data_IF_811024482781
#
_entry.id   IF_811024482781
#
_cell.length_a   1.000
_cell.length_b   1.000
_cell.length_c   1.000
_cell.angle_alpha   90.00
_cell.angle_beta   90.00
_cell.angle_gamma   90.00
#
_symmetry.space_group_name_H-M   'P 1'
#
loop_
_entity.id
_entity.type
_entity.pdbx_description
1 polymer ?
#
# COMPACT_ATOMS: atom_id res chain seq x y z
N UNK A 1 5.12 7.27 3.24
CA UNK A 1 5.62 7.58 1.70
C UNK A 1 4.94 6.11 1.19
N UNK A 2 4.14 5.74 0.02
CA UNK A 2 4.10 4.72 -0.51
C UNK A 2 5.16 4.53 -1.25
N UNK A 3 5.57 3.10 -1.45
CA UNK A 3 6.61 3.34 -3.08
C UNK A 3 5.72 2.65 -4.07
N UNK A 4 5.02 3.76 -4.62
CA UNK A 4 3.81 3.70 -6.00
C UNK A 4 5.12 3.57 -6.98
N UNK A 5 6.24 2.69 -7.13
CA UNK A 5 6.21 2.02 -8.57
C UNK A 5 4.86 0.71 -8.38
N UNK A 6 4.61 0.94 -9.60
CA UNK A 6 3.86 -0.47 -9.87
C UNK A 6 5.26 -1.40 -9.98
N UNK A 7 5.58 -1.96 -9.15
CA UNK A 7 6.26 -3.34 -8.88
C UNK A 7 5.46 -3.89 -10.33
N UNK A 8 5.47 -4.73 -11.21
CA UNK A 8 5.41 -5.29 -12.38
C UNK A 8 6.42 -6.84 -11.96
N UNK A 9 5.92 -7.33 -10.35
CA UNK A 9 7.02 -8.37 -10.09
C UNK A 9 6.65 -9.93 -11.60
N UNK A 10 6.92 -9.50 -12.29
CA UNK A 10 7.86 -10.16 -13.11
C UNK A 10 8.18 -11.56 -12.36
N UNK A 11 6.66 -12.52 -12.11
CA UNK A 11 7.56 -14.24 -10.99
C UNK A 11 7.81 -13.42 -9.76
N UNK A 12 6.83 -13.13 -9.14
CA UNK A 12 6.44 -13.62 -7.66
C UNK A 12 5.54 -15.03 -8.09
N UNK A 13 6.08 -15.62 -8.33
CA UNK A 13 5.37 -17.20 -8.15
C UNK A 13 4.81 -17.36 -6.81
N UNK A 14 3.58 -16.26 -6.71
CA UNK A 14 2.67 -16.40 -5.88
C UNK A 14 1.78 -17.66 -6.19
N UNK A 15 2.38 -18.58 -5.20
CA UNK A 15 1.35 -19.91 -5.14
C UNK A 15 -0.11 -19.87 -4.67
N UNK A 16 -0.91 -20.15 -4.72
CA UNK A 16 -2.50 -20.41 -3.81
C UNK A 16 -2.26 -21.19 -2.88
N UNK A 17 -2.65 -20.56 -1.61
CA UNK A 17 -2.73 -21.22 -0.54
C UNK A 17 -4.15 -22.62 -1.06
N UNK A 18 -3.24 -23.52 -0.48
CA UNK A 18 -4.06 -24.81 -0.68
C UNK A 18 -4.54 -25.29 0.37
N UNK A 19 -5.91 -25.30 0.73
CA UNK A 19 -6.51 -25.72 2.01
C UNK A 19 -6.01 -26.82 2.57
N UNK A 20 -5.41 -27.49 3.44
CA UNK A 20 -4.92 -28.56 3.87
C UNK A 20 -6.74 -29.22 4.29
N UNK A 21 -6.83 -30.80 4.25
CA UNK A 21 -8.00 -31.32 4.82
C UNK A 21 -7.81 -30.49 6.37
N UNK A 22 -9.07 -30.96 6.61
CA UNK A 22 -9.32 -29.78 8.14
C UNK A 22 -9.81 -31.33 9.06
N UNK A 23 -8.46 -31.65 10.02
CA UNK A 23 -8.85 -32.58 10.81
C UNK A 23 -9.01 -32.25 12.21
N UNK A 24 -10.86 -32.64 12.70
CA UNK A 24 -11.22 -32.02 13.46
C UNK A 24 -10.46 -32.77 15.09
N UNK A 25 -9.60 -31.33 15.88
CA UNK A 25 -9.51 -31.99 16.92
C UNK A 25 -10.60 -31.14 18.05
N UNK A 26 -10.82 -32.00 18.64
CA UNK A 26 -11.65 -31.49 19.94
C UNK A 26 -11.52 -31.03 20.97
N UNK A 27 -12.07 -29.77 21.46
CA UNK A 27 -11.98 -28.93 22.73
C UNK A 27 -12.32 -29.60 23.56
N UNK A 28 -11.07 -29.58 24.78
CA UNK A 28 -11.53 -29.74 25.84
C UNK A 28 -10.84 -28.78 27.25
N UNK A 29 -12.04 -28.31 27.64
CA UNK A 29 -11.84 -26.63 28.42
C UNK A 29 -11.72 -27.14 29.85
N UNK A 30 -11.22 -26.96 30.63
CA UNK A 30 -11.00 -26.75 32.22
C UNK A 30 -10.11 -25.77 32.88
N UNK A 31 -10.96 -24.83 33.39
CA UNK A 31 -10.25 -23.53 34.25
C UNK A 31 -10.07 -24.46 35.97
N UNK A 32 -9.32 -23.90 36.29
CA UNK A 32 -9.46 -23.52 37.98
C UNK A 32 -8.13 -22.85 38.27
N UNK A 33 -8.49 -21.38 38.69
CA UNK A 33 -8.28 -20.08 39.64
C UNK A 33 -7.32 -20.25 40.49
N UNK A 34 -6.80 -19.16 40.96
CA UNK A 34 -6.54 -18.71 42.21
C UNK A 34 -4.70 -18.29 43.07
N UNK A 35 -4.10 -17.89 43.41
CA UNK A 35 -4.48 -16.15 43.71
C UNK A 35 -3.19 -15.99 44.33
N UNK A 36 -2.64 -14.44 44.19
CA UNK A 36 -2.64 -13.60 45.07
C UNK A 36 -1.20 -12.48 44.76
N UNK A 37 -2.22 -11.29 45.23
CA UNK A 37 -1.35 -9.77 45.28
C UNK A 37 -0.96 -9.97 46.45
N UNK A 38 -0.48 -8.02 47.05
CA UNK A 38 0.40 -7.82 46.61
C UNK A 38 1.18 -7.09 47.95
N UNK A 39 2.09 -6.34 47.51
CA UNK A 39 2.81 -4.75 48.56
C UNK A 39 3.46 -3.92 47.96
N UNK A 40 2.87 -2.86 48.14
CA UNK A 40 3.76 -1.59 47.89
C UNK A 40 4.63 -1.01 48.51
N UNK A 41 5.75 -0.39 48.26
CA UNK A 41 6.46 0.96 49.31
C UNK A 41 7.57 1.73 48.48
N UNK A 42 6.84 2.49 48.89
CA UNK A 42 7.82 3.93 48.51
C UNK A 42 9.25 3.87 48.87
N UNK A 43 10.33 4.45 48.50
CA UNK A 43 11.42 5.14 48.74
C UNK A 43 11.99 5.62 47.69
N UNK A 44 11.93 7.42 48.45
CA UNK A 44 12.67 8.53 48.02
C UNK A 44 14.01 8.57 48.44
N UNK A 45 14.98 9.30 47.31
CA UNK A 45 16.22 9.87 47.69
C UNK A 45 16.98 10.77 46.51
N UNK A 46 16.87 12.17 47.31
CA UNK A 46 17.73 13.29 46.17
C UNK A 46 19.02 13.00 46.16
N UNK A 47 19.92 13.61 45.45
CA UNK A 47 21.46 14.17 45.71
C UNK A 47 21.60 14.75 44.39
N UNK A 48 22.33 15.71 44.46
CA UNK A 48 22.35 17.60 44.02
C UNK A 48 24.26 16.93 43.89
N UNK A 49 24.50 18.19 42.65
CA UNK A 49 25.30 18.80 42.17
C UNK A 49 26.77 18.50 41.42
N UNK A 50 27.91 19.20 40.87
CA UNK A 50 27.68 20.40 40.64
C UNK A 50 27.67 20.57 39.12
N UNK A 51 27.60 21.74 38.89
CA UNK A 51 27.66 22.96 37.49
C UNK A 51 29.64 22.85 36.93
N UNK A 52 29.55 22.56 36.06
CA UNK A 52 31.12 23.46 35.43
C UNK A 52 30.66 24.22 33.72
N UNK A 53 31.15 25.74 33.94
CA UNK A 53 30.77 26.33 32.91
C UNK A 53 31.99 25.94 32.03
N UNK A 54 31.96 25.85 31.03
CA UNK A 54 32.61 25.78 29.52
C UNK A 54 32.27 26.92 28.52
N UNK A 55 32.06 28.32 28.68
CA UNK A 55 32.27 28.98 27.40
C UNK A 55 33.19 28.56 26.57
N UNK A 56 33.04 28.15 25.44
CA UNK A 56 33.61 27.79 23.94
C UNK A 56 32.97 29.16 23.02
N UNK A 57 33.60 30.10 22.89
CA UNK A 57 32.88 31.27 21.86
C UNK A 57 33.49 30.38 20.38
N UNK A 58 32.71 28.83 19.91
CA UNK A 58 33.20 28.63 18.97
C UNK A 58 32.22 29.30 17.32
N UNK A 59 32.96 29.81 16.44
CA UNK A 59 32.34 30.44 15.18
C UNK A 59 32.27 29.47 14.73
N UNK A 60 30.79 29.43 14.54
CA UNK A 60 29.59 28.68 13.95
C UNK A 60 30.29 28.52 12.36
N UNK A 61 31.03 27.63 11.56
CA UNK A 61 30.40 27.32 10.34
C UNK A 61 29.60 27.45 9.74
N UNK A 62 29.47 27.73 8.55
CA UNK A 62 28.14 28.05 7.96
C UNK A 62 26.75 26.78 7.49
N UNK A 63 27.45 26.10 8.06
CA UNK A 63 26.92 24.73 7.70
C UNK A 63 26.48 24.00 8.89
N UNK A 64 27.29 24.45 9.97
CA UNK A 64 26.43 23.97 11.48
C UNK A 64 25.03 24.49 11.71
N UNK A 65 25.12 25.70 11.64
CA UNK A 65 23.61 26.58 11.16
C UNK A 65 22.58 26.19 10.72
N UNK A 66 22.84 25.64 9.71
CA UNK A 66 21.42 25.02 9.00
C UNK A 66 21.21 23.47 9.79
N UNK A 67 21.96 22.79 10.07
CA UNK A 67 21.65 21.38 10.41
C UNK A 67 21.33 20.91 11.53
N UNK A 68 21.61 22.27 12.65
CA UNK A 68 21.13 22.22 13.66
C UNK A 68 19.39 21.10 13.63
N UNK A 69 19.92 20.23 15.10
CA UNK A 69 18.39 19.69 15.42
C UNK A 69 18.37 18.41 13.45
N UNK A 70 19.37 17.74 12.99
CA UNK A 70 19.38 17.54 11.88
C UNK A 70 18.82 15.95 12.56
N UNK A 71 17.20 15.52 11.90
CA UNK A 71 17.25 14.04 12.12
C UNK A 71 16.39 13.89 13.52
N UNK A 72 16.31 15.03 14.54
CA UNK A 72 16.09 14.83 15.78
C UNK A 72 14.62 15.79 15.80
N UNK A 73 13.90 16.12 15.27
CA UNK A 73 12.64 16.39 14.67
C UNK A 73 11.35 15.77 13.93
N UNK A 74 10.14 16.27 13.98
CA UNK A 74 9.61 15.01 12.87
C UNK A 74 8.58 14.56 13.31
N UNK A 75 8.13 13.31 13.06
CA UNK A 75 7.09 12.05 13.09
C UNK A 75 7.09 10.76 12.34
N UNK A 76 6.48 9.71 12.67
CA UNK A 76 6.80 8.67 12.13
C UNK A 76 6.54 8.56 10.50
N UNK A 77 6.42 9.79 9.90
CA UNK A 77 6.03 9.81 8.33
C UNK A 77 7.45 10.52 7.68
N UNK A 78 7.88 11.68 8.81
CA UNK A 78 8.92 12.40 7.94
C UNK A 78 9.36 12.84 9.23
N UNK A 79 10.85 12.82 8.93
CA UNK A 79 11.66 13.38 9.44
C UNK A 79 11.87 15.21 8.92
N UNK A 80 11.65 16.18 10.12
CA UNK A 80 11.70 17.66 9.64
C UNK A 80 11.61 18.38 10.91
N UNK A 81 12.09 19.73 10.41
CA UNK A 81 12.25 20.60 11.71
C UNK A 81 11.29 21.78 11.07
N UNK A 82 9.77 21.34 10.93
CA UNK A 82 9.02 22.35 11.11
C UNK A 82 7.37 21.44 11.27
N UNK A 83 6.48 22.48 11.65
CA UNK A 83 5.40 21.94 11.60
C UNK A 83 4.27 22.63 10.35
N UNK A 84 2.99 22.09 9.73
CA UNK A 84 2.29 22.82 9.10
C UNK A 84 1.17 23.78 9.75
N UNK A 85 1.22 24.93 9.34
CA UNK A 85 -0.16 25.47 9.54
C UNK A 85 -1.48 25.22 8.33
N UNK A 86 -2.41 24.04 8.60
CA UNK A 86 -3.42 23.16 7.69
C UNK A 86 -4.49 24.38 7.47
N UNK A 87 -4.38 24.62 6.03
CA UNK A 87 -5.07 25.96 5.61
C UNK A 87 -6.65 25.48 5.46
N UNK A 88 -7.13 24.29 5.65
CA UNK A 88 -8.54 23.95 6.21
C UNK A 88 -9.29 23.97 7.17
N UNK A 89 -8.12 24.60 8.52
CA UNK A 89 -8.61 24.26 9.74
C UNK A 89 -7.96 24.75 10.71
N UNK A 90 -6.96 25.63 10.15
CA UNK A 90 -5.54 26.86 10.47
C UNK A 90 -5.71 25.74 12.23
N UNK A 91 -5.49 24.49 12.25
CA UNK A 91 -4.91 23.98 13.03
C UNK A 91 -3.46 23.58 12.82
N UNK A 92 -2.30 23.11 13.56
CA UNK A 92 -0.93 22.98 13.49
C UNK A 92 -0.57 21.30 13.56
N UNK A 93 -0.46 20.84 12.59
CA UNK A 93 0.15 19.31 12.31
C UNK A 93 1.86 19.29 12.07
N UNK A 94 2.53 18.04 12.91
CA UNK A 94 3.69 17.58 12.28
C UNK A 94 3.94 17.38 10.66
N UNK A 95 2.78 16.89 10.21
CA UNK A 95 2.44 16.87 8.51
C UNK A 95 1.57 16.32 8.18
N UNK A 96 1.33 16.30 6.92
CA UNK A 96 0.08 16.30 6.34
C UNK A 96 -0.71 14.96 6.66
N UNK A 97 0.17 13.73 7.28
CA UNK A 97 -0.55 12.45 7.45
C UNK A 97 -0.93 12.35 8.88
N UNK A 98 -0.13 13.15 9.62
CA UNK A 98 -0.55 13.69 10.99
C UNK A 98 -1.62 14.10 11.43
N UNK A 99 -1.92 15.16 10.58
CA UNK A 99 -2.95 15.81 10.27
C UNK A 99 -4.73 15.22 9.43
N UNK A 100 -4.35 14.25 8.71
CA UNK A 100 -5.36 13.57 7.77
C UNK A 100 -5.84 12.37 9.12
N UNK A 101 -4.64 11.68 9.63
CA UNK A 101 -4.85 10.70 10.84
C UNK A 101 -5.70 11.19 11.81
N UNK A 102 -5.36 12.21 12.47
CA UNK A 102 -6.18 13.12 13.37
C UNK A 102 -7.63 13.51 12.99
N UNK A 103 -7.69 14.30 11.87
CA UNK A 103 -9.06 14.81 11.54
C UNK A 103 -10.30 13.18 11.01
N UNK A 104 -9.39 12.31 10.17
CA UNK A 104 -10.48 10.87 9.74
C UNK A 104 -10.44 10.13 10.85
N UNK A 105 -10.44 10.23 11.98
CA UNK A 105 -10.26 9.70 12.93
C UNK A 105 -11.92 9.05 13.29
N UNK A 106 -11.82 8.11 13.72
CA UNK A 106 -13.25 7.30 13.84
C UNK A 106 -14.35 8.14 14.93
N UNK A 107 -13.69 8.46 15.53
CA UNK A 107 -14.53 9.45 16.84
C UNK A 107 -15.04 10.93 16.85
N UNK A 108 -14.30 11.41 15.70
CA UNK A 108 -14.64 12.73 14.99
C UNK A 108 -15.60 12.33 14.36
N UNK A 109 -16.38 13.31 14.42
CA UNK A 109 -17.97 13.80 13.72
C UNK A 109 -17.85 13.47 12.11
N UNK A 110 -18.54 12.74 11.39
CA UNK A 110 -18.14 12.74 9.54
C UNK A 110 -18.06 13.70 9.39
N UNK A 111 -19.04 14.44 9.39
CA UNK A 111 -18.71 16.07 8.96
C UNK A 111 -17.87 17.27 9.14
N UNK A 112 -16.72 16.27 10.34
CA UNK A 112 -15.79 17.60 10.77
C UNK A 112 -14.56 16.36 9.77
N UNK A 113 -14.79 15.26 9.69
CA UNK A 113 -13.80 14.75 8.59
C UNK A 113 -13.22 15.23 7.28
N UNK A 114 -12.28 15.32 7.30
CA UNK A 114 -11.42 16.14 6.11
C UNK A 114 -9.19 15.77 5.75
N UNK A 115 -9.42 15.74 4.85
CA UNK A 115 -7.94 15.71 4.00
C UNK A 115 -7.36 17.33 3.82
N UNK A 116 -5.72 17.19 4.60
CA UNK A 116 -5.36 18.80 4.22
C UNK A 116 -5.06 18.69 2.90
N UNK A 117 -5.41 19.50 2.09
CA UNK A 117 -5.03 20.05 1.16
C UNK A 117 -3.99 20.33 0.53
N UNK A 118 -2.34 19.77 0.41
CA UNK A 118 -1.65 19.54 0.38
C UNK A 118 -0.92 20.71 -0.43
N UNK A 119 -1.45 21.05 -1.60
CA UNK A 119 -0.49 22.41 -2.44
C UNK A 119 -1.35 23.85 -2.04
N UNK A 120 -2.15 23.61 -1.12
CA UNK A 120 -2.53 25.19 -0.53
C UNK A 120 -1.81 25.32 0.82
N UNK A 121 -1.19 24.18 1.51
CA UNK A 121 0.05 25.10 2.50
C UNK A 121 0.97 26.40 2.27
N UNK A 122 0.49 27.59 2.58
CA UNK A 122 0.78 28.80 2.77
C UNK A 122 1.93 28.59 3.97
N UNK A 123 1.63 28.17 5.28
CA UNK A 123 2.32 28.62 5.98
C UNK A 123 3.10 27.51 6.39
N UNK A 124 4.39 27.49 7.71
CA UNK A 124 5.24 26.44 8.43
C UNK A 124 5.36 27.44 9.23
N UNK A 125 5.63 26.24 10.48
CA UNK A 125 6.18 26.83 12.21
C UNK A 125 7.75 25.99 12.39
N UNK A 126 8.50 26.81 12.41
CA UNK A 126 9.84 26.14 12.55
C UNK A 126 9.88 25.76 14.29
N UNK A 127 10.45 24.32 14.20
CA UNK A 127 10.15 23.33 15.02
C UNK A 127 11.57 23.83 16.72
N UNK A 128 12.46 24.41 15.59
CA UNK A 128 13.33 25.28 16.71
C UNK A 128 13.44 26.45 17.47
N UNK A 129 12.36 27.35 16.44
CA UNK A 129 12.21 28.86 17.12
C UNK A 129 10.94 29.21 17.03
N UNK A 130 10.04 28.51 16.88
CA UNK A 130 8.55 28.78 16.92
C UNK A 130 8.26 29.65 15.57
N UNK A 131 9.13 30.43 14.89
CA UNK A 131 9.03 31.51 13.92
C UNK A 131 8.02 30.66 12.87
N UNK A 132 6.60 31.69 12.94
CA UNK A 132 5.45 31.07 11.95
C UNK A 132 6.11 32.05 10.40
N UNK A 133 6.25 31.19 9.27
CA UNK A 133 6.89 31.99 7.69
C UNK A 133 6.07 30.83 7.15
N UNK A 134 6.48 31.96 5.67
CA UNK A 134 5.74 31.63 4.50
C UNK A 134 6.25 30.35 4.18
N UNK A 135 5.64 29.41 3.43
CA UNK A 135 6.18 27.75 3.02
C UNK A 135 8.20 28.18 2.25
N UNK A 136 9.07 27.30 3.20
CA UNK A 136 10.53 27.80 2.22
C UNK A 136 11.05 27.13 2.80
N UNK A 137 12.43 26.36 2.42
CA UNK A 137 13.22 25.66 3.00
C UNK A 137 13.61 25.80 4.21
N UNK A 138 14.42 27.22 4.55
CA UNK A 138 15.06 27.67 5.38
C UNK A 138 13.83 28.47 6.57
N UNK A 139 14.67 28.23 7.70
CA UNK A 139 14.12 29.48 9.05
C UNK A 139 14.25 30.64 8.28
N UNK A 140 13.66 31.27 8.56
CA UNK A 140 13.68 33.16 7.73
C UNK A 140 14.58 34.02 9.57
N UNK A 141 14.18 33.05 10.28
CA UNK A 141 14.68 33.76 11.79
C UNK A 141 16.01 32.84 12.16
N UNK A 142 16.09 31.79 12.52
CA UNK A 142 17.17 30.70 13.28
C UNK A 142 17.90 30.12 12.01
N UNK A 143 17.74 30.75 10.41
CA UNK A 143 18.29 30.27 9.43
C UNK A 143 18.46 28.55 9.52
N UNK A 144 17.39 27.57 10.14
CA UNK A 144 18.33 25.90 10.14
C UNK A 144 17.14 26.03 8.81
N UNK A 145 17.83 24.47 8.16
CA UNK A 145 17.20 24.12 7.25
C UNK A 145 16.24 23.51 7.39
N UNK A 146 14.79 23.34 7.01
CA UNK A 146 13.63 22.66 7.93
C UNK A 146 13.40 21.38 7.40
N UNK A 147 14.48 20.81 6.53
CA UNK A 147 14.07 19.81 5.69
C UNK A 147 15.07 19.51 4.85
N UNK A 148 16.35 18.68 4.47
CA UNK A 148 17.21 18.44 3.34
C UNK A 148 17.27 18.14 1.96
N UNK A 149 15.54 17.08 2.05
CA UNK A 149 14.80 17.07 0.81
C UNK A 149 13.30 18.20 0.67
N UNK A 150 13.26 19.21 -0.17
CA UNK A 150 12.44 20.45 -0.14
C UNK A 150 11.52 20.30 -1.34
N UNK A 151 10.59 20.13 -1.41
CA UNK A 151 9.77 19.83 -2.38
C UNK A 151 8.89 21.44 -2.18
N UNK A 152 8.79 22.05 -2.78
CA UNK A 152 7.70 23.29 -3.39
C UNK A 152 6.64 23.31 -3.33
N UNK A 153 6.86 22.51 -4.92
CA UNK A 153 5.57 22.04 -5.22
C UNK A 153 4.12 21.19 -4.50
N UNK A 154 4.93 20.30 -3.51
CA UNK A 154 4.40 19.37 -2.48
C UNK A 154 4.18 19.99 -1.40
N UNK A 155 4.36 21.03 -0.61
CA UNK A 155 5.11 21.41 0.34
C UNK A 155 5.62 20.25 1.08
N UNK A 156 6.24 19.10 0.98
CA UNK A 156 6.90 18.51 1.52
C UNK A 156 8.81 18.99 1.97
N UNK A 157 8.78 18.21 2.96
CA UNK A 157 9.70 18.40 4.20
C UNK A 157 10.32 17.05 4.47
N UNK A 158 11.39 16.07 4.36
CA UNK A 158 11.61 15.20 4.70
C UNK A 158 13.31 15.70 4.95
N UNK A 159 14.10 15.34 6.09
CA UNK A 159 15.54 15.26 6.18
C UNK A 159 16.10 13.76 5.88
N UNK A 160 15.42 12.82 5.78
CA UNK A 160 16.09 11.56 5.74
C UNK A 160 15.67 11.28 4.16
N UNK A 161 16.57 11.73 3.56
CA UNK A 161 17.32 11.82 2.38
C UNK A 161 17.39 10.38 1.48
N UNK A 162 17.38 8.82 2.63
CA UNK A 162 18.26 7.99 2.13
C UNK A 162 16.82 7.20 1.69
N UNK A 163 15.46 7.46 1.34
CA UNK A 163 14.59 7.38 0.40
C UNK A 163 14.59 7.70 -0.76
N UNK A 164 15.53 8.46 -1.17
CA UNK A 164 15.89 9.47 -2.27
C UNK A 164 14.87 9.53 -3.17
N UNK A 165 13.55 10.28 -2.13
CA UNK A 165 12.83 11.32 -2.86
C UNK A 165 12.74 12.26 -4.20
N UNK A 166 11.69 12.10 -4.65
CA UNK A 166 11.83 12.65 -5.82
C UNK A 166 10.50 13.93 -6.45
N UNK A 167 10.41 14.76 -7.07
CA UNK A 167 8.92 14.93 -7.75
C UNK A 167 8.70 14.27 -9.10
N UNK A 168 7.82 13.84 -9.47
CA UNK A 168 7.76 13.69 -10.68
C UNK A 168 6.45 14.79 -11.00
N UNK A 169 6.75 15.26 -12.01
CA UNK A 169 6.09 16.33 -12.73
C UNK A 169 4.67 15.57 -13.42
N UNK A 170 4.96 14.80 -13.70
CA UNK A 170 3.68 13.95 -14.59
C UNK A 170 2.67 13.47 -13.41
N UNK A 171 3.01 13.14 -12.35
CA UNK A 171 2.15 12.44 -11.42
C UNK A 171 1.55 14.03 -10.35
N UNK A 172 2.39 14.73 -10.66
CA UNK A 172 2.25 16.26 -9.85
C UNK A 172 2.40 16.06 -8.43
N UNK A 173 3.10 14.72 -8.17
CA UNK A 173 3.60 14.06 -6.56
C UNK A 173 4.97 13.46 -6.66
N UNK A 174 5.50 13.95 -4.81
CA UNK A 174 6.49 13.32 -4.68
C UNK A 174 6.50 11.69 -4.94
N UNK A 175 7.93 11.29 -5.34
CA UNK A 175 7.93 9.43 -5.20
C UNK A 175 8.94 8.94 -4.20
N UNK A 176 9.40 7.93 -3.96
CA UNK A 176 10.85 7.75 -3.09
C UNK A 176 11.24 6.81 -3.78
N UNK A 177 12.28 5.89 -3.71
CA UNK A 177 13.66 5.38 -4.88
C UNK A 177 14.27 6.07 -5.57
N UNK A 178 14.26 6.95 -5.95
CA UNK A 178 15.35 7.63 -6.82
C UNK A 178 14.63 8.05 -8.24
N UNK A 179 15.03 9.11 -8.69
CA UNK A 179 14.14 9.33 -10.23
C UNK A 179 14.97 8.85 -11.39
N UNK A 180 16.01 7.71 -11.49
CA UNK A 180 16.88 7.45 -12.43
C UNK A 180 15.87 6.08 -12.12
N UNK A 181 16.00 5.55 -10.94
CA UNK A 181 15.56 4.41 -11.20
C UNK A 181 13.71 4.01 -11.63
N UNK A 182 13.19 5.25 -12.17
CA UNK A 182 11.70 5.13 -12.44
C UNK A 182 11.51 5.81 -13.86
N UNK A 183 10.60 5.60 -14.21
CA UNK A 183 9.65 6.62 -15.61
C UNK A 183 8.44 6.99 -15.14
N UNK A 184 8.11 8.08 -15.81
CA UNK A 184 6.12 8.30 -15.89
C UNK A 184 6.20 7.85 -17.40
N UNK A 185 4.73 7.02 -17.22
CA UNK A 185 4.02 6.58 -18.36
C UNK A 185 3.32 7.65 -18.56
N UNK A 186 3.41 8.26 -20.27
CA UNK A 186 2.51 9.45 -19.69
C UNK A 186 0.74 8.98 -20.04
N UNK A 187 0.73 7.67 -20.87
CA UNK A 187 -0.17 7.32 -21.81
C UNK A 187 -0.73 6.13 -20.13
N UNK A 188 -0.11 5.80 -19.46
CA UNK A 188 -0.49 5.23 -18.27
C UNK A 188 -1.08 6.79 -17.28
N UNK A 189 -0.62 7.29 -16.96
CA UNK A 189 -0.65 8.28 -15.85
C UNK A 189 -0.21 7.88 -14.85
N UNK A 190 1.10 7.22 -14.76
CA UNK A 190 1.87 6.79 -13.42
C UNK A 190 3.28 6.54 -13.55
N UNK A 191 4.31 6.20 -12.49
CA UNK A 191 5.25 5.95 -12.13
C UNK A 191 5.61 4.47 -12.29
N UNK A 192 7.07 3.92 -13.39
CA UNK A 192 7.28 2.43 -13.25
C UNK A 192 8.39 2.60 -12.90
N UNK A 193 9.20 1.23 -12.87
CA UNK A 193 10.52 0.85 -12.36
C UNK A 193 10.57 1.53 -13.88
N UNK A 194 11.93 1.62 -13.98
CA UNK A 194 12.69 2.12 -15.25
C UNK A 194 13.10 0.23 -16.15
N UNK A 195 13.36 -0.41 -15.24
CA UNK A 195 13.20 -1.69 -16.08
C UNK A 195 12.04 -1.91 -16.69
N UNK A 196 10.99 -1.19 -16.12
CA UNK A 196 9.39 -2.01 -17.29
C UNK A 196 9.38 -0.92 -18.51
N UNK A 197 10.52 -0.13 -19.04
CA UNK A 197 9.96 1.09 -19.64
C UNK A 197 9.53 0.65 -20.98
N UNK A 198 10.06 -0.46 -21.30
CA UNK A 198 10.00 -1.49 -23.06
C UNK A 198 8.93 -2.45 -23.00
N UNK A 199 8.46 -2.85 -21.74
CA UNK A 199 7.32 -4.50 -21.20
C UNK A 199 6.48 -3.78 -20.50
N UNK A 200 6.04 -2.95 -19.86
CA UNK A 200 4.53 -2.82 -19.09
C UNK A 200 3.43 -3.15 -19.83
N UNK A 201 2.63 -3.63 -19.78
CA UNK A 201 1.42 -3.10 -20.08
C UNK A 201 0.49 -2.42 -20.29
N UNK A 202 0.62 -1.30 -20.95
CA UNK A 202 0.46 -0.19 -21.07
C UNK A 202 -0.98 -0.01 -21.52
N UNK A 203 -1.97 0.06 -20.39
CA UNK A 203 -3.19 0.48 -19.98
C UNK A 203 -3.37 1.78 -19.58
N UNK A 204 -4.11 2.45 -20.87
CA UNK A 204 -4.40 4.05 -19.98
C UNK A 204 -5.47 4.26 -18.65
N UNK A 205 -4.88 5.23 -18.23
CA UNK A 205 -5.53 5.63 -16.74
C UNK A 205 -5.30 4.66 -15.79
N UNK A 206 -4.26 3.77 -16.03
CA UNK A 206 -4.32 2.52 -15.15
C UNK A 206 -4.72 2.75 -13.43
N UNK A 207 -4.27 3.57 -13.20
CA UNK A 207 -4.57 4.26 -11.49
C UNK A 207 -5.44 5.29 -11.41
N UNK A 208 -6.40 5.50 -12.37
CA UNK A 208 -7.12 6.44 -11.97
C UNK A 208 -8.61 6.26 -11.70
N UNK A 209 -8.96 5.13 -11.00
CA UNK A 209 -9.63 4.36 -10.51
C UNK A 209 -9.78 4.06 -9.45
N UNK A 210 -11.14 3.50 -8.97
CA UNK A 210 -10.79 2.69 -7.43
C UNK A 210 -11.06 1.79 -7.21
N UNK A 211 -10.19 0.84 -6.40
CA UNK A 211 -10.05 -0.05 -6.04
C UNK A 211 -11.23 -0.78 -5.71
N UNK A 212 -11.36 -2.24 -6.54
CA UNK A 212 -12.92 -2.91 -6.50
C UNK A 212 -12.97 -3.88 -5.40
N UNK A 213 -11.79 -3.51 -4.16
CA UNK A 213 -12.04 -4.34 -2.66
C UNK A 213 -12.18 -3.66 -1.90
N UNK A 214 -11.71 -2.03 -1.93
CA UNK A 214 -11.59 -1.48 -1.10
C UNK A 214 -12.66 0.29 -0.96
N UNK A 215 -13.07 0.00 -2.24
CA UNK A 215 -13.03 1.39 -2.89
C UNK A 215 -12.69 2.70 -2.68
N UNK A 216 -11.02 2.46 -2.53
CA UNK A 216 -10.46 3.77 -2.26
C UNK A 216 -9.95 4.06 -3.42
N UNK A 217 -9.59 5.21 -4.04
CA UNK A 217 -8.90 5.94 -5.11
C UNK A 217 -7.38 5.10 -5.15
N UNK A 218 -6.76 4.38 -5.82
CA UNK A 218 -5.98 4.01 -6.11
C UNK A 218 -4.64 5.29 -6.04
N UNK A 219 -4.62 6.25 -6.99
CA UNK A 219 -3.57 6.92 -7.05
C UNK A 219 -3.34 8.23 -5.70
N UNK A 220 -4.07 7.96 -5.16
CA UNK A 220 -3.83 8.90 -4.43
C UNK A 220 -3.57 8.61 -2.88
N UNK A 221 -4.19 7.01 -2.82
CA UNK A 221 -3.77 6.18 -1.64
C UNK A 221 -2.36 5.71 -1.32
N UNK A 222 -2.28 6.02 -0.05
CA UNK A 222 -1.07 5.57 0.88
C UNK A 222 -0.61 3.87 0.70
N UNK A 223 -1.41 3.06 -0.13
CA UNK A 223 -1.30 1.63 -0.09
C UNK A 223 -0.35 1.23 -1.54
N UNK A 224 0.59 0.54 -1.27
CA UNK A 224 1.28 0.42 -2.40
C UNK A 224 0.17 -0.73 -3.41
N UNK A 225 0.17 -0.15 -4.93
CA UNK A 225 -0.77 -0.45 -5.89
C UNK A 225 0.30 -1.64 -6.78
N UNK A 226 -0.73 -2.55 -7.01
CA UNK A 226 0.05 -3.30 -8.20
C UNK A 226 -1.12 -4.11 -9.25
N UNK A 227 -0.64 -4.50 -9.95
CA UNK A 227 -0.97 -4.48 -11.51
C UNK A 227 -1.16 -5.98 -11.55
N UNK A 228 -2.11 -6.42 -11.45
CA UNK A 228 -2.46 -8.01 -11.81
C UNK A 228 -2.17 -8.51 -13.24
N UNK A 229 -2.27 -10.06 -13.37
CA UNK A 229 -1.78 -10.63 -14.78
C UNK A 229 -2.97 -10.41 -15.74
N UNK A 230 -3.75 -9.54 -15.55
CA UNK A 230 -5.25 -9.24 -16.44
C UNK A 230 -4.58 -7.96 -17.15
N UNK A 231 -4.06 -6.88 -16.38
CA UNK A 231 -3.64 -5.72 -16.78
C UNK A 231 -4.40 -4.84 -15.51
N UNK A 232 -5.42 -4.78 -14.65
CA UNK A 232 -6.26 -4.60 -13.88
C UNK A 232 -5.11 -4.53 -12.32
N UNK A 233 -5.55 -2.71 -12.07
CA UNK A 233 -4.37 -2.63 -10.56
C UNK A 233 -5.52 -2.59 -9.53
N UNK A 234 -5.05 -3.03 -8.32
CA UNK A 234 -5.83 -3.26 -7.31
C UNK A 234 -5.07 -2.77 -6.05
N UNK A 235 -5.33 -2.26 -4.94
CA UNK A 235 -4.18 -2.43 -3.41
C UNK A 235 -3.47 -3.57 -3.13
N UNK A 236 -2.40 -3.95 -3.16
CA UNK A 236 -1.44 -4.87 -2.06
C UNK A 236 -2.02 -5.57 -1.51
N UNK A 237 -2.64 -4.84 -0.57
CA UNK A 237 -3.05 -5.73 0.74
C UNK A 237 -4.37 -6.24 0.18
N UNK A 238 -5.02 -5.32 -0.61
CA UNK A 238 -6.23 -6.13 -1.06
C UNK A 238 -6.50 -7.55 -1.60
N UNK A 239 -5.17 -7.33 -2.56
CA UNK A 239 -4.34 -8.74 -3.27
C UNK A 239 -4.08 -9.91 -1.95
N UNK A 240 -3.59 -9.81 -1.32
CA UNK A 240 -3.51 -10.40 0.06
C UNK A 240 -4.38 -10.84 1.08
N UNK A 241 -5.41 -9.93 0.96
CA UNK A 241 -6.64 -10.01 1.95
C UNK A 241 -7.26 -11.31 0.91
N UNK A 242 -7.65 -10.79 -0.69
CA UNK A 242 -8.11 -12.19 -1.19
C UNK A 242 -7.74 -13.45 -1.12
N UNK A 243 -6.14 -13.58 -0.92
CA UNK A 243 -5.25 -14.92 -1.32
C UNK A 243 -6.00 -15.20 0.32
N UNK A 244 -5.76 -14.28 1.51
CA UNK A 244 -6.20 -15.24 2.67
C UNK A 244 -7.94 -15.50 2.24
N UNK A 245 -8.72 -14.96 1.90
CA UNK A 245 -10.17 -15.40 1.66
C UNK A 245 -10.03 -16.58 0.20
N UNK A 246 -9.10 -17.11 -0.32
CA UNK A 246 -8.98 -18.20 -1.44
C UNK A 246 -9.95 -17.44 -2.40
N UNK A 247 -9.47 -16.47 -2.52
CA UNK A 247 -10.40 -15.61 -3.62
C UNK A 247 -9.15 -15.37 -5.17
N UNK A 248 -9.01 -16.10 -5.82
CA UNK A 248 -8.15 -16.17 -6.91
C UNK A 248 -8.60 -15.51 -8.25
N UNK A 249 -9.72 -15.09 -8.18
CA UNK A 249 -9.96 -14.39 -9.85
C UNK A 249 -10.30 -12.33 -9.82
N UNK A 250 -10.13 -12.38 -10.33
CA UNK A 250 -9.59 -10.69 -10.61
C UNK A 250 -11.35 -10.04 -10.06
N UNK A 251 -11.46 -9.20 -9.49
CA UNK A 251 -12.92 -8.69 -9.09
C UNK A 251 -13.67 -8.11 -10.41
N UNK A 252 -12.84 -7.43 -11.55
CA UNK A 252 -13.06 -6.67 -12.40
C UNK A 252 -13.29 -7.43 -13.68
N UNK A 253 -12.38 -8.85 -14.25
CA UNK A 253 -12.52 -9.84 -15.32
C UNK A 253 -13.08 -11.11 -14.96
N UNK A 254 -12.23 -11.38 -13.79
CA UNK A 254 -12.45 -12.87 -13.57
C UNK A 254 -11.26 -14.33 -14.06
N UNK A 255 -10.65 -13.12 -14.22
CA UNK A 255 -8.89 -13.84 -14.44
C UNK A 255 -8.36 -14.38 -13.72
N UNK A 256 -7.64 -15.49 -13.53
CA UNK A 256 -6.72 -15.88 -12.34
C UNK A 256 -6.10 -15.08 -12.01
N UNK A 257 -5.43 -14.32 -10.58
CA UNK A 257 -4.67 -13.30 -10.59
C UNK A 257 -3.28 -13.97 -10.36
N UNK A 258 -3.21 -15.14 -9.91
CA UNK A 258 -1.84 -15.88 -9.89
C UNK A 258 -1.41 -17.62 -10.44
N UNK A 259 -0.86 -18.20 -10.68
CA UNK A 259 -0.36 -19.20 -11.42
C UNK A 259 -1.34 -20.48 -10.50
N UNK A 260 -2.61 -20.66 -11.65
CA UNK A 260 -3.28 -21.89 -10.33
C UNK A 260 -3.23 -23.21 -11.11
N UNK A 261 -1.93 -23.85 -11.56
CA UNK A 261 -1.58 -25.03 -12.46
C UNK A 261 -1.80 -26.17 -11.37
N UNK A 262 -1.05 -26.42 -9.96
CA UNK A 262 -1.14 -27.03 -8.59
C UNK A 262 -2.94 -27.16 -8.39
N UNK A 263 -3.35 -26.25 -8.58
CA UNK A 263 -4.86 -26.29 -8.04
C UNK A 263 -6.20 -27.24 -9.08
N UNK A 264 -5.13 -26.49 -10.78
CA UNK A 264 -5.76 -27.51 -11.68
C UNK A 264 -5.33 -29.08 -11.36
N UNK A 265 -4.02 -29.55 -11.28
CA UNK A 265 -3.37 -30.73 -11.04
C UNK A 265 -4.75 -31.03 -9.61
N UNK A 266 -4.87 -30.87 -9.10
CA UNK A 266 -6.04 -31.55 -8.24
C UNK A 266 -7.58 -31.95 -8.61
N UNK A 267 -8.00 -30.88 -9.38
CA UNK A 267 -9.21 -31.22 -10.35
C UNK A 267 -9.16 -32.24 -11.27
N UNK A 268 -7.91 -32.05 -12.04
CA UNK A 268 -7.58 -33.72 -12.74
C UNK A 268 -7.66 -34.91 -11.66
N UNK A 269 -7.16 -35.08 -11.09
CA UNK A 269 -6.81 -35.98 -9.96
C UNK A 269 -8.56 -36.16 -8.98
N UNK A 270 -9.28 -35.27 -8.98
CA UNK A 270 -10.99 -35.21 -8.47
C UNK A 270 -11.62 -36.07 -9.72
N UNK A 271 -11.63 -35.19 -10.36
CA UNK A 271 -12.15 -35.88 -11.73
C UNK A 271 -12.50 -37.35 -11.83
N UNK A 272 -10.67 -37.89 -12.51
CA UNK A 272 -10.73 -39.19 -12.58
C UNK A 272 -11.22 -40.15 -11.35
N UNK A 273 -11.09 -39.89 -10.30
CA UNK A 273 -11.55 -40.11 -8.97
C UNK A 273 -13.13 -39.99 -8.99
N UNK A 274 -13.95 -39.69 -9.76
CA UNK A 274 -14.82 -39.87 -9.33
C UNK A 274 -15.82 -39.70 -10.64
N UNK A 275 -15.65 -40.96 -11.68
CA UNK A 275 -16.36 -41.14 -12.76
C UNK A 275 -17.96 -40.38 -13.00
N UNK A 276 -18.45 -40.15 -13.83
CA UNK A 276 -19.72 -39.59 -14.04
C UNK A 276 -20.97 -40.72 -14.55
N UNK A 277 -21.83 -40.99 -13.89
CA UNK A 277 -23.08 -41.66 -13.56
C UNK A 277 -23.48 -41.73 -15.01
N UNK A 278 -24.06 -43.16 -15.47
CA UNK A 278 -24.04 -43.52 -16.78
C UNK A 278 -24.92 -43.00 -17.70
N UNK A 279 -26.32 -42.22 -16.68
CA UNK A 279 -26.64 -41.31 -17.61
C UNK A 279 -26.48 -39.96 -17.62
N UNK A 280 -25.36 -39.66 -17.02
CA UNK A 280 -24.45 -38.19 -18.17
C UNK A 280 -23.35 -38.45 -18.32
N UNK A 281 -22.60 -39.50 -19.20
CA UNK A 281 -21.33 -39.83 -19.27
C UNK A 281 -20.63 -38.91 -20.37
N UNK A 282 -21.93 -38.83 -21.24
CA UNK A 282 -22.06 -38.90 -22.96
C UNK A 282 -22.42 -37.05 -22.58
N UNK A 283 -22.72 -36.69 -21.68
CA UNK A 283 -23.64 -34.95 -21.60
C UNK A 283 -22.06 -33.99 -21.66
N UNK A 284 -22.57 -33.43 -23.40
CA UNK A 284 -21.67 -32.30 -23.10
C UNK A 284 -21.99 -30.97 -22.79
N UNK A 285 -21.53 -30.14 -22.50
CA UNK A 285 -21.74 -28.48 -22.19
C UNK A 285 -20.81 -27.47 -22.54
N UNK A 286 -21.14 -26.58 -23.42
CA UNK A 286 -20.58 -25.35 -23.70
C UNK A 286 -20.13 -24.30 -22.15
N UNK A 287 -18.72 -24.25 -22.56
CA UNK A 287 -17.74 -23.40 -21.69
C UNK A 287 -17.77 -22.37 -22.28
N UNK A 288 -17.28 -21.04 -21.16
CA UNK A 288 -16.19 -19.98 -21.75
C UNK A 288 -14.80 -20.10 -20.22
N UNK A 289 -13.81 -20.19 -20.98
CA UNK A 289 -13.15 -19.53 -19.87
C UNK A 289 -12.29 -18.51 -19.80
N UNK A 290 -12.17 -18.02 -18.57
CA UNK A 290 -12.09 -16.69 -17.89
C UNK A 290 -10.67 -16.37 -18.31
N UNK A 291 -9.76 -17.51 -18.20
CA UNK A 291 -8.25 -16.66 -18.16
C UNK A 291 -8.20 -16.91 -19.49
N UNK A 292 -8.49 -17.55 -20.63
CA UNK A 292 -8.17 -17.21 -22.02
C UNK A 292 -8.64 -16.69 -22.85
N UNK A 293 -10.23 -16.76 -22.57
CA UNK A 293 -11.44 -16.06 -23.13
C UNK A 293 -12.03 -16.67 -24.48
N UNK A 294 -11.22 -18.07 -24.38
CA UNK A 294 -11.98 -19.26 -25.75
C UNK A 294 -13.70 -20.09 -24.95
N UNK A 295 -14.41 -20.16 -25.72
CA UNK A 295 -15.54 -20.79 -25.56
C UNK A 295 -15.10 -22.53 -26.65
N UNK A 296 -15.27 -23.50 -25.59
CA UNK A 296 -15.16 -24.73 -25.84
C UNK A 296 -16.39 -25.89 -25.66
N UNK A 297 -17.15 -26.78 -26.22
CA UNK A 297 -17.38 -27.88 -25.79
C UNK A 297 -17.04 -29.06 -24.90
N UNK A 298 -17.50 -29.08 -23.90
CA UNK A 298 -16.43 -30.35 -23.12
C UNK A 298 -17.26 -31.05 -22.96
N UNK A 299 -17.00 -32.73 -22.20
CA UNK A 299 -17.63 -32.94 -20.98
C UNK A 299 -18.27 -32.76 -19.83
N UNK A 300 -19.53 -32.76 -19.36
CA UNK A 300 -19.85 -32.13 -18.29
C UNK A 300 -19.10 -33.16 -16.83
N UNK A 301 -19.11 -32.45 -16.30
CA UNK A 301 -18.22 -32.73 -14.92
C UNK A 301 -19.16 -32.51 -13.71
N UNK A 302 -19.31 -33.38 -12.64
CA UNK A 302 -20.11 -32.14 -11.44
C UNK A 302 -19.39 -31.25 -11.04
N UNK A 303 -17.76 -31.49 -10.50
CA UNK A 303 -16.45 -31.11 -10.05
C UNK A 303 -15.96 -29.91 -10.93
N UNK A 304 -15.77 -29.94 -11.97
CA UNK A 304 -15.29 -28.52 -12.79
C UNK A 304 -15.08 -28.96 -14.40
N UNK A 305 -14.77 -28.47 -15.29
CA UNK A 305 -15.12 -27.92 -16.57
C UNK A 305 -13.62 -27.58 -16.87
N UNK A 306 -12.65 -28.34 -17.76
CA UNK A 306 -11.16 -28.26 -17.84
C UNK A 306 -11.37 -27.48 -19.26
N UNK A 307 -10.73 -26.07 -19.58
CA UNK A 307 -10.68 -25.47 -20.89
C UNK A 307 -9.33 -26.06 -21.76
N UNK A 308 -9.94 -26.72 -22.98
CA UNK A 308 -9.07 -27.54 -23.79
C UNK A 308 -7.89 -26.37 -24.00
N UNK A 309 -7.63 -25.43 -24.37
CA UNK A 309 -6.91 -24.62 -25.09
C UNK A 309 -5.74 -24.30 -23.79
N UNK A 310 -6.00 -23.40 -22.73
CA UNK A 310 -4.90 -23.23 -21.71
C UNK A 310 -5.08 -24.30 -20.31
N UNK A 311 -6.07 -25.27 -20.36
CA UNK A 311 -5.88 -26.46 -19.14
C UNK A 311 -6.24 -25.84 -17.87
N UNK A 312 -6.94 -24.56 -17.84
CA UNK A 312 -7.80 -23.80 -16.80
C UNK A 312 -9.48 -24.49 -16.48
N UNK A 313 -9.15 -25.01 -15.11
CA UNK A 313 -10.62 -24.99 -15.01
C UNK A 313 -11.53 -23.59 -14.30
N UNK A 314 -10.78 -22.17 -14.53
CA UNK A 314 -11.66 -20.99 -14.03
C UNK A 314 -12.81 -21.14 -15.41
N UNK A 315 -13.19 -21.31 -15.60
CA UNK A 315 -14.30 -22.11 -16.54
C UNK A 315 -15.90 -21.39 -16.32
N UNK A 316 -16.91 -20.94 -16.73
CA UNK A 316 -18.26 -20.67 -16.81
C UNK A 316 -19.09 -21.63 -17.59
N UNK A 317 -19.86 -22.34 -17.51
CA UNK A 317 -21.18 -23.21 -18.09
C UNK A 317 -21.72 -21.62 -19.43
N UNK A 318 -21.96 -22.24 -20.41
CA UNK A 318 -23.13 -20.87 -21.10
C UNK A 318 -23.89 -21.56 -21.75
N UNK A 319 -25.02 -20.96 -22.36
CA UNK A 319 -25.72 -21.80 -23.22
C UNK A 319 -25.05 -21.56 -24.69
N UNK A 320 -25.37 -22.82 -25.20
CA UNK A 320 -24.45 -22.98 -26.54
C UNK A 320 -23.99 -21.70 -27.48
N UNK A 321 -23.41 -21.50 -28.10
CA UNK A 321 -23.31 -20.18 -29.33
C UNK A 321 -24.21 -20.36 -30.14
N UNK A 322 -24.92 -18.78 -29.65
CA UNK A 322 -26.23 -18.52 -30.47
C UNK A 322 -25.28 -17.83 -31.82
N UNK A 323 -25.33 -18.16 -33.35
CA UNK A 323 -24.79 -17.67 -34.02
C UNK A 323 -25.99 -16.48 -34.39
#
# INVERSE_FOLDING_TARGET
>A
MASIAIDFSGTMCIEPKIPQPMVAEENETRNRMKASEPSYLQHSHEEHIPENELRCDEKVTGTEALDKGYLEYGCSHYRRRCHIRAPCCNEIFNCRHCHNEAKNNICIDQKLRHDLPRHLVEKVLCSLCDTEQEVQQVCKNCGVCMGRYYCGICKLFDDDTSKEQYHCDGCGICRIGGSNNFFHCNKCGCCYSSLLKSSHPCVERAMHQDCPVCFEYLFESRNDVIALLCGHTIHKTCLEEMQEHFQYACPICSKSVCDMSKVWEKFDLEIAATPMPPYCENKMVWILCNDCGCNSEVKYHVVAHKCPNCKSYNTRQTRGGGR
#
